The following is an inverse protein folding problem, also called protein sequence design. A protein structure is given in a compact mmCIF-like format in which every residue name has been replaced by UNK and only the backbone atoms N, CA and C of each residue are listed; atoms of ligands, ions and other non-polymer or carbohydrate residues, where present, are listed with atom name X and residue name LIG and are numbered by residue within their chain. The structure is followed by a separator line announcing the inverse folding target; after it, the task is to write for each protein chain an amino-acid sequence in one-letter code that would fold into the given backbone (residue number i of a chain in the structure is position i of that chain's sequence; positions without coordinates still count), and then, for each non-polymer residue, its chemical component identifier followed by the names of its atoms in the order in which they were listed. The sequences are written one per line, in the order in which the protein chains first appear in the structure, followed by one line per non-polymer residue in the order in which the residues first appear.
data_IF_516617632933
#
_entry.id   IF_516617632933
#
_cell.length_a   1.000
_cell.length_b   1.000
_cell.length_c   1.000
_cell.angle_alpha   90.00
_cell.angle_beta   90.00
_cell.angle_gamma   90.00
#
_symmetry.space_group_name_H-M   'P 1'
#
loop_
_entity.id
_entity.type
_entity.pdbx_description
1 polymer ?
#
# COMPACT_ATOMS: atom_id res chain seq x y z
N UNK A 1 -1.27 5.41 3.23
CA UNK A 1 -0.37 4.46 3.21
C UNK A 1 -0.47 3.33 2.59
N UNK A 2 0.50 3.46 1.69
CA UNK A 2 0.36 1.86 0.79
C UNK A 2 1.82 0.99 1.47
N UNK A 3 1.03 -0.34 1.59
CA UNK A 3 2.49 -0.83 2.43
C UNK A 3 2.36 -2.49 1.54
N UNK A 4 3.44 -2.77 1.01
CA UNK A 4 3.69 -3.91 0.27
C UNK A 4 4.55 -4.88 1.03
N UNK A 5 4.55 -6.27 1.17
CA UNK A 5 5.24 -7.50 1.99
C UNK A 5 5.91 -8.08 0.47
N UNK A 6 7.24 -7.50 0.30
CA UNK A 6 8.27 -7.87 -0.68
C UNK A 6 8.54 -9.71 -0.76
N UNK A 7 7.68 -10.34 -1.58
CA UNK A 7 8.02 -11.86 -1.48
C UNK A 7 7.40 -12.83 -0.83
N UNK A 8 7.45 -13.56 -1.44
CA UNK A 8 6.21 -14.59 -0.33
C UNK A 8 6.92 -14.88 0.97
N UNK A 9 8.22 -14.90 1.53
CA UNK A 9 8.33 -14.98 3.13
C UNK A 9 7.86 -14.00 3.73
N UNK A 10 7.50 -12.41 3.33
CA UNK A 10 7.39 -11.25 3.84
C UNK A 10 5.50 -11.17 3.56
N UNK A 11 5.00 -11.92 2.59
CA UNK A 11 3.77 -11.51 3.08
C UNK A 11 3.24 -12.62 3.90
N UNK A 12 3.96 -14.18 3.80
CA UNK A 12 3.77 -14.81 5.25
C UNK A 12 3.56 -14.15 6.02
N UNK A 13 4.26 -13.41 6.46
CA UNK A 13 4.58 -12.64 8.22
C UNK A 13 3.38 -11.08 7.83
N UNK A 14 3.67 -11.14 7.00
CA UNK A 14 2.58 -9.40 7.12
C UNK A 14 1.64 -9.13 8.54
N UNK A 15 0.72 -10.37 8.25
CA UNK A 15 -0.31 -10.22 9.41
C UNK A 15 -0.02 -10.13 10.68
N UNK A 16 1.22 -10.33 10.98
CA UNK A 16 1.93 -10.80 12.39
C UNK A 16 2.45 -8.87 12.50
N UNK A 17 3.41 -8.42 11.56
CA UNK A 17 4.32 -7.05 11.46
C UNK A 17 2.86 -6.13 11.50
N UNK A 18 1.70 -6.32 10.84
CA UNK A 18 0.67 -5.10 10.92
C UNK A 18 -0.29 -5.31 11.79
N UNK A 19 -0.23 -6.34 12.36
CA UNK A 19 -0.83 -6.82 13.91
C UNK A 19 -0.46 -6.06 15.13
N UNK A 20 0.50 -5.95 15.06
CA UNK A 20 1.42 -5.13 16.30
C UNK A 20 1.55 -4.20 16.88
N UNK A 21 1.66 -3.74 17.93
CA UNK A 21 1.11 -2.31 18.66
C UNK A 21 1.87 -1.10 18.19
N UNK A 22 2.80 -1.41 17.32
CA UNK A 22 3.97 -0.54 16.78
C UNK A 22 3.22 -0.39 15.40
N UNK A 23 2.49 -0.96 14.97
CA UNK A 23 1.83 -1.00 13.52
C UNK A 23 0.67 0.51 13.55
N UNK A 24 0.04 0.63 14.84
CA UNK A 24 -0.84 1.43 15.26
C UNK A 24 -0.95 2.92 15.65
N UNK A 25 1.06 3.48 15.55
CA UNK A 25 1.06 4.28 15.73
C UNK A 25 1.43 5.36 14.73
N UNK A 26 1.80 5.32 13.25
CA UNK A 26 1.23 6.18 12.08
C UNK A 26 -0.06 6.95 11.88
N UNK A 27 0.06 7.67 11.42
CA UNK A 27 -1.99 8.32 11.68
C UNK A 27 -2.60 7.84 10.79
N UNK A 28 -2.12 7.31 9.59
CA UNK A 28 -2.83 6.57 8.29
C UNK A 28 -3.11 5.41 8.65
N UNK A 29 -2.83 4.53 10.03
CA UNK A 29 -3.40 3.39 10.27
C UNK A 29 -4.28 3.69 10.85
N UNK A 30 -4.25 4.60 12.33
CA UNK A 30 -5.05 4.92 12.69
C UNK A 30 -6.29 5.05 12.26
N UNK A 31 -6.37 5.80 11.58
CA UNK A 31 -7.58 6.51 10.24
C UNK A 31 -8.01 5.55 9.29
N UNK A 32 -7.25 4.54 9.63
CA UNK A 32 -7.67 3.65 8.29
C UNK A 32 -7.41 3.90 6.96
N UNK A 33 -6.54 4.57 6.62
CA UNK A 33 -5.98 5.00 5.39
C UNK A 33 -4.97 3.76 5.23
N UNK A 34 -4.36 3.03 5.42
CA UNK A 34 -3.23 1.57 5.17
C UNK A 34 -4.21 1.07 4.45
N UNK A 35 -3.31 0.93 3.06
CA UNK A 35 -3.67 0.12 2.19
C UNK A 35 -2.83 -0.96 2.09
N UNK A 36 -3.29 -2.17 1.89
CA UNK A 36 -1.71 -3.31 1.39
C UNK A 36 -1.97 -3.18 -0.16
N UNK A 37 -1.32 -3.32 -1.05
CA UNK A 37 -0.74 -3.15 -2.50
C UNK A 37 0.37 -4.37 -2.95
N UNK A 38 0.02 -4.81 -4.02
CA UNK A 38 0.59 -5.74 -4.81
C UNK A 38 2.07 -5.69 -5.00
N UNK A 39 3.47 -6.73 -4.03
CA UNK A 39 4.74 -6.14 -4.66
C UNK A 39 5.05 -6.19 -6.52
N UNK A 40 4.52 -7.05 -7.16
CA UNK A 40 4.73 -6.89 -8.40
C UNK A 40 4.68 -6.02 -8.99
N UNK A 41 3.91 -4.93 -8.64
CA UNK A 41 3.24 -3.93 -9.27
C UNK A 41 4.30 -2.52 -8.52
N UNK A 42 4.22 -2.51 -7.34
CA UNK A 42 4.52 -1.45 -6.16
C UNK A 42 6.21 -1.61 -5.74
N UNK A 43 6.74 -3.00 -5.88
CA UNK A 43 8.00 -3.13 -5.85
C UNK A 43 9.12 -3.29 -6.86
N UNK A 44 8.34 -4.35 -7.97
CA UNK A 44 8.82 -4.79 -9.14
C UNK A 44 8.73 -4.34 -10.52
N UNK A 45 7.58 -3.76 -10.55
CA UNK A 45 6.86 -3.63 -11.41
C UNK A 45 7.60 -2.22 -12.47
N UNK A 46 7.85 -2.61 -13.70
CA UNK A 46 8.50 -1.49 -14.51
C UNK A 46 8.04 -1.24 -15.83
N UNK A 47 7.95 -0.32 -16.00
CA UNK A 47 7.84 0.25 -17.28
C UNK A 47 6.18 0.80 -16.60
N UNK A 48 5.52 1.08 -18.37
CA UNK A 48 4.45 2.69 -18.17
C UNK A 48 3.09 1.53 -18.00
N UNK A 49 3.12 0.23 -18.02
CA UNK A 49 1.90 -0.65 -17.95
C UNK A 49 2.06 -1.18 -16.21
N UNK A 50 3.12 -1.01 -14.74
CA UNK A 50 3.17 -1.05 -13.87
C UNK A 50 2.76 0.45 -13.28
N UNK A 51 3.19 1.36 -14.11
CA UNK A 51 2.96 3.35 -13.28
C UNK A 51 1.38 3.32 -13.86
N UNK A 52 0.46 2.57 -14.62
CA UNK A 52 -0.68 2.79 -14.74
C UNK A 52 -1.08 2.14 -13.65
N UNK A 53 -0.81 1.28 -13.22
CA UNK A 53 -1.92 0.49 -12.42
C UNK A 53 -1.52 0.95 -10.79
N UNK A 54 -0.25 1.51 -10.81
CA UNK A 54 0.23 2.20 -9.39
C UNK A 54 -0.91 3.48 -9.63
N UNK A 55 -0.94 3.98 -10.43
CA UNK A 55 -2.03 5.67 -10.43
C UNK A 55 -3.60 5.04 -10.56
N UNK A 56 -3.84 4.04 -10.81
CA UNK A 56 -5.12 3.25 -10.52
C UNK A 56 -5.76 2.75 -9.23
N UNK A 57 -4.46 2.42 -8.13
CA UNK A 57 -4.59 2.36 -7.36
C UNK A 57 -4.86 3.65 -6.49
N UNK A 58 -4.59 4.88 -6.84
CA UNK A 58 -3.66 5.97 -5.96
C UNK A 58 -4.94 6.71 -6.34
N UNK A 59 -6.09 6.28 -7.57
CA UNK A 59 -6.90 7.26 -7.89
C UNK A 59 -8.09 6.52 -7.11
N UNK A 60 -7.96 5.39 -6.70
CA UNK A 60 -8.90 4.59 -5.92
C UNK A 60 -9.06 4.93 -4.68
N UNK A 61 -8.27 4.91 -4.03
CA UNK A 61 -7.63 5.24 -2.39
C UNK A 61 -7.35 6.44 -2.02
N UNK A 62 -7.25 7.55 -2.95
CA UNK A 62 -6.92 8.71 -2.42
C UNK A 62 -8.24 9.91 -2.78
N UNK A 63 -8.93 10.33 -1.63
CA UNK A 63 -9.44 11.68 -2.06
C UNK A 63 -8.87 12.77 -3.17
N UNK A 64 -9.22 13.03 -4.23
CA UNK A 64 -8.12 14.01 -5.02
C UNK A 64 -8.06 15.50 -4.13
N UNK A 65 -6.88 15.76 -4.12
CA UNK A 65 -6.24 17.22 -3.24
C UNK A 65 -7.01 18.14 -4.30
N UNK A 66 -7.37 18.12 -5.68
CA UNK A 66 -8.21 19.20 -5.96
C UNK A 66 -9.92 18.66 -5.72
N UNK A 67 -10.82 20.04 -4.96
CA UNK A 67 -11.70 20.01 -4.90
C UNK A 67 -12.16 20.76 -6.57
N UNK A 68 -12.77 20.26 -7.28
CA UNK A 68 -13.13 21.16 -8.40
C UNK A 68 -14.56 22.16 -7.85
#
# INVERSE_FOLDING_TARGET
MFVAAYGEKAAQEQAKVTGGPLWQKPAAVRDEHAQVVDDEIWMTGIGVTAAGKILDDLDRYLTPLARK
#
